data_IF_577116411068
#
_entry.id   IF_577116411068
#
_cell.length_a   1.000
_cell.length_b   1.000
_cell.length_c   1.000
_cell.angle_alpha   90.00
_cell.angle_beta   90.00
_cell.angle_gamma   90.00
#
_symmetry.space_group_name_H-M   'P 1'
#
loop_
_entity.id
_entity.type
_entity.pdbx_description
1 polymer ?
#
# COMPACT_ATOMS: atom_id res chain seq x y z
N UNK A 1 22.82 -47.55 29.39
CA UNK A 1 24.38 -48.05 29.10
C UNK A 1 24.39 -49.29 30.41
N UNK A 2 24.84 -49.98 29.78
CA UNK A 2 25.52 -50.81 30.75
C UNK A 2 27.11 -51.21 30.82
N UNK A 3 27.71 -51.01 32.17
CA UNK A 3 29.08 -51.16 31.98
C UNK A 3 29.39 -51.63 32.99
N UNK A 4 30.21 -52.70 32.56
CA UNK A 4 31.01 -53.99 33.64
C UNK A 4 32.19 -52.56 34.49
N UNK A 5 32.11 -53.43 35.79
CA UNK A 5 32.92 -52.50 36.38
C UNK A 5 34.09 -53.71 37.43
N UNK A 6 35.46 -53.48 37.37
CA UNK A 6 36.68 -54.39 37.77
C UNK A 6 36.71 -53.94 39.18
N UNK A 7 37.69 -55.11 39.66
CA UNK A 7 37.55 -55.09 40.77
C UNK A 7 38.39 -54.04 41.82
N UNK A 8 38.42 -53.49 43.01
CA UNK A 8 38.89 -52.49 43.98
C UNK A 8 38.86 -51.71 43.78
N UNK A 9 38.03 -50.70 44.24
CA UNK A 9 38.01 -49.52 44.44
C UNK A 9 37.98 -48.13 43.33
N UNK A 10 37.22 -48.34 42.34
CA UNK A 10 37.55 -48.13 41.17
C UNK A 10 35.86 -47.87 40.75
N UNK A 11 35.74 -46.27 40.87
CA UNK A 11 34.55 -45.88 40.59
C UNK A 11 33.84 -45.93 38.96
N UNK A 12 32.63 -46.12 38.96
CA UNK A 12 32.01 -46.54 37.39
C UNK A 12 31.69 -44.73 37.24
N UNK A 13 32.48 -44.48 35.93
CA UNK A 13 32.30 -42.89 35.24
C UNK A 13 31.44 -43.65 34.08
N UNK A 14 30.23 -42.74 34.27
CA UNK A 14 29.89 -42.87 32.50
C UNK A 14 29.41 -41.67 32.29
N UNK A 15 29.54 -41.24 31.65
CA UNK A 15 29.09 -39.36 30.77
C UNK A 15 28.10 -39.95 30.07
N UNK A 16 26.88 -39.32 30.27
CA UNK A 16 26.08 -38.85 29.44
C UNK A 16 26.22 -37.58 28.65
N UNK A 17 25.76 -37.42 27.64
CA UNK A 17 26.15 -36.51 26.53
C UNK A 17 25.61 -35.68 26.48
N UNK A 18 26.26 -34.03 26.56
CA UNK A 18 25.70 -32.96 26.86
C UNK A 18 24.61 -32.79 26.58
N UNK A 19 23.38 -32.35 27.33
CA UNK A 19 21.80 -32.29 26.93
C UNK A 19 22.01 -31.23 25.85
N UNK A 20 21.34 -30.81 24.66
CA UNK A 20 21.13 -29.35 24.22
C UNK A 20 20.52 -28.51 25.36
N UNK A 21 19.99 -27.10 25.13
CA UNK A 21 18.60 -26.16 25.75
C UNK A 21 17.92 -26.59 25.69
N UNK A 22 17.65 -27.49 24.70
CA UNK A 22 16.29 -28.19 24.39
C UNK A 22 15.81 -29.83 24.77
N UNK A 23 16.80 -30.27 25.45
CA UNK A 23 17.10 -31.57 26.10
C UNK A 23 17.31 -31.91 27.18
N UNK A 24 16.65 -32.54 28.13
CA UNK A 24 17.25 -32.98 29.64
C UNK A 24 16.84 -34.67 29.90
N UNK A 25 17.58 -35.21 30.35
CA UNK A 25 17.13 -36.52 30.77
C UNK A 25 16.62 -36.89 32.45
N UNK A 26 15.47 -37.62 31.87
CA UNK A 26 14.78 -38.41 33.23
C UNK A 26 15.30 -39.68 33.77
N UNK A 27 16.11 -39.52 34.69
CA UNK A 27 16.34 -41.03 35.18
C UNK A 27 15.52 -41.81 35.96
N UNK A 28 14.90 -42.80 35.60
CA UNK A 28 13.57 -43.30 36.43
C UNK A 28 13.83 -44.45 36.86
N UNK A 29 15.10 -44.85 36.46
CA UNK A 29 15.81 -46.12 37.57
C UNK A 29 17.55 -46.32 37.56
N UNK A 30 17.71 -46.75 38.25
CA UNK A 30 19.21 -47.58 38.59
C UNK A 30 19.16 -48.99 39.05
N UNK A 31 19.30 -49.59 38.01
CA UNK A 31 19.74 -51.07 38.29
C UNK A 31 21.34 -51.82 38.45
N UNK A 32 21.65 -52.38 39.29
CA UNK A 32 22.70 -53.04 39.37
C UNK A 32 22.56 -54.40 40.02
N UNK A 33 23.91 -55.16 39.48
CA UNK A 33 24.40 -56.04 39.51
C UNK A 33 25.82 -56.45 40.41
N UNK A 34 26.35 -57.52 41.10
CA UNK A 34 27.32 -57.89 41.93
C UNK A 34 27.74 -59.49 41.19
N UNK A 35 28.67 -59.63 40.88
CA UNK A 35 29.22 -60.83 41.08
C UNK A 35 30.49 -61.44 41.62
N UNK A 36 30.33 -62.13 42.45
CA UNK A 36 31.39 -62.49 44.11
C UNK A 36 31.73 -63.69 43.82
N UNK A 37 33.62 -64.08 43.56
CA UNK A 37 33.90 -65.65 43.21
C UNK A 37 35.12 -65.49 44.52
N UNK A 38 35.29 -64.42 44.88
CA UNK A 38 36.35 -64.87 46.50
C UNK A 38 35.25 -65.19 47.44
N UNK A 39 35.28 -66.21 47.99
CA UNK A 39 34.78 -66.96 49.97
C UNK A 39 34.77 -65.50 50.99
N UNK A 40 35.86 -64.85 50.84
CA UNK A 40 36.04 -63.96 51.61
C UNK A 40 35.32 -62.64 51.64
N UNK A 41 34.42 -62.81 50.75
CA UNK A 41 33.48 -61.33 50.56
C UNK A 41 31.99 -62.63 50.86
N UNK A 42 32.02 -63.55 51.45
CA UNK A 42 30.68 -64.03 51.72
C UNK A 42 30.15 -63.83 52.79
N UNK A 43 28.73 -63.35 53.04
CA UNK A 43 28.32 -63.03 54.17
C UNK A 43 28.23 -61.11 55.06
N UNK A 44 29.02 -61.19 54.51
CA UNK A 44 29.34 -59.31 54.38
C UNK A 44 27.97 -58.16 53.97
N UNK A 45 27.62 -57.24 54.57
CA UNK A 45 26.76 -56.51 53.70
C UNK A 45 27.57 -55.71 52.51
N UNK A 46 26.87 -55.33 51.62
CA UNK A 46 27.41 -53.84 50.56
C UNK A 46 26.99 -52.96 50.82
N UNK A 47 27.56 -51.65 50.49
CA UNK A 47 26.81 -50.85 50.02
C UNK A 47 27.28 -49.97 48.89
N UNK A 48 26.23 -49.90 48.13
CA UNK A 48 26.97 -48.92 46.54
C UNK A 48 26.24 -47.37 46.84
N UNK A 49 27.40 -46.60 46.90
CA UNK A 49 27.32 -45.00 46.02
C UNK A 49 27.31 -44.76 44.99
N UNK A 50 26.12 -43.55 44.18
CA UNK A 50 26.13 -42.96 43.09
C UNK A 50 25.93 -41.38 43.11
N UNK A 51 26.41 -40.51 42.87
CA UNK A 51 26.36 -39.24 42.58
C UNK A 51 26.12 -38.89 41.24
N UNK A 52 25.42 -37.54 40.77
CA UNK A 52 25.58 -36.93 39.76
C UNK A 52 26.51 -35.94 39.75
N UNK A 53 27.44 -35.22 38.99
CA UNK A 53 28.38 -34.53 38.73
C UNK A 53 26.99 -32.81 38.97
N UNK A 54 27.22 -32.11 39.51
CA UNK A 54 26.47 -31.30 40.10
C UNK A 54 25.06 -31.11 41.12
N UNK A 55 24.45 -32.16 41.05
CA UNK A 55 23.32 -32.85 42.30
C UNK A 55 23.87 -33.94 42.81
N UNK A 56 24.51 -33.55 44.36
CA UNK A 56 24.85 -34.23 44.92
C UNK A 56 23.49 -35.00 45.79
N UNK A 57 23.28 -36.43 45.06
CA UNK A 57 21.97 -37.43 45.64
C UNK A 57 23.20 -38.56 46.55
N UNK A 58 23.84 -38.34 47.50
CA UNK A 58 24.38 -38.94 48.82
C UNK A 58 23.41 -39.93 49.01
N UNK A 59 23.12 -40.96 48.64
CA UNK A 59 22.32 -42.23 49.31
C UNK A 59 23.19 -43.26 49.53
N UNK A 60 23.65 -43.93 50.25
CA UNK A 60 24.24 -45.41 50.75
C UNK A 60 23.08 -46.05 50.91
N UNK A 61 23.52 -47.18 49.60
CA UNK A 61 22.05 -48.29 49.90
C UNK A 61 22.85 -49.45 50.58
N UNK A 62 22.41 -50.16 51.33
CA UNK A 62 22.68 -51.75 51.45
C UNK A 62 22.22 -52.55 51.49
N UNK A 63 22.93 -53.58 50.33
CA UNK A 63 22.41 -54.77 49.85
C UNK A 63 22.99 -56.16 50.53
N UNK A 64 22.24 -56.96 50.22
CA UNK A 64 22.33 -58.28 50.89
C UNK A 64 23.66 -59.27 50.68
N UNK A 65 24.97 -59.90 50.87
CA UNK A 65 25.97 -60.52 50.15
C UNK A 65 25.10 -61.66 49.86
N UNK A 66 25.41 -62.01 48.18
CA UNK A 66 25.53 -63.71 48.87
C UNK A 66 26.24 -64.55 49.67
N UNK A 67 24.77 -65.68 49.43
CA UNK A 67 25.67 -66.43 50.74
C UNK A 67 26.30 -67.59 50.12
N UNK A 68 26.82 -67.82 48.63
CA UNK A 68 27.04 -68.47 48.02
C UNK A 68 28.16 -68.21 47.04
N UNK A 69 28.95 -68.62 46.55
CA UNK A 69 29.91 -68.44 45.48
C UNK A 69 29.51 -68.35 44.08
N UNK A 70 29.79 -67.69 43.08
CA UNK A 70 29.02 -67.65 41.75
C UNK A 70 27.88 -67.15 41.40
N UNK A 71 27.32 -66.48 42.53
CA UNK A 71 25.79 -65.64 42.52
C UNK A 71 26.22 -64.40 42.10
N UNK A 72 24.48 -63.61 41.81
CA UNK A 72 24.87 -62.57 41.51
C UNK A 72 23.83 -62.05 42.22
N UNK A 73 24.39 -60.83 42.95
CA UNK A 73 23.66 -59.76 44.05
C UNK A 73 23.22 -58.96 43.35
N UNK A 74 21.59 -58.57 43.23
CA UNK A 74 21.08 -57.54 42.68
C UNK A 74 20.37 -56.91 43.22
N UNK A 75 20.30 -55.49 42.52
CA UNK A 75 19.75 -54.46 43.81
C UNK A 75 18.78 -53.75 42.47
N UNK A 76 17.70 -52.65 43.19
CA UNK A 76 17.43 -51.90 42.31
C UNK A 76 17.06 -50.49 42.92
N UNK A 77 16.60 -49.09 42.18
CA UNK A 77 16.36 -48.15 43.03
C UNK A 77 15.87 -46.82 42.16
N UNK A 78 14.52 -46.71 42.52
CA UNK A 78 13.74 -46.32 41.53
C UNK A 78 13.92 -44.71 41.98
N UNK A 79 14.25 -43.46 41.38
CA UNK A 79 14.11 -42.39 41.28
C UNK A 79 14.15 -41.39 40.27
N UNK A 80 12.99 -40.41 40.07
CA UNK A 80 13.44 -39.56 39.53
C UNK A 80 14.37 -38.26 39.74
N UNK A 81 15.03 -38.00 38.78
CA UNK A 81 15.87 -37.77 38.92
C UNK A 81 16.60 -36.62 37.30
N UNK A 82 16.00 -35.08 37.48
CA UNK A 82 16.15 -34.57 35.82
C UNK A 82 17.81 -34.24 35.61
N UNK A 83 17.91 -34.22 34.45
CA UNK A 83 19.44 -33.80 34.46
C UNK A 83 19.45 -32.95 32.77
N UNK A 84 19.64 -31.93 32.91
CA UNK A 84 19.51 -31.03 31.70
C UNK A 84 19.93 -29.58 31.92
N UNK A 85 19.98 -28.97 30.82
CA UNK A 85 19.73 -27.46 30.27
C UNK A 85 20.87 -26.98 30.43
N UNK A 86 21.31 -26.09 31.65
CA UNK A 86 22.66 -25.12 32.04
C UNK A 86 23.74 -26.64 32.70
N UNK A 87 23.10 -27.67 33.16
CA UNK A 87 24.08 -28.47 34.21
C UNK A 87 25.61 -28.38 33.48
N UNK A 88 25.70 -28.64 32.28
CA UNK A 88 26.65 -28.85 31.93
C UNK A 88 27.25 -30.63 31.41
N UNK A 89 28.08 -31.24 31.48
CA UNK A 89 28.36 -32.55 31.13
C UNK A 89 28.02 -33.17 32.21
N UNK A 90 26.59 -34.01 32.77
CA UNK A 90 26.22 -34.69 33.71
C UNK A 90 27.02 -36.03 33.66
N UNK A 91 28.10 -36.12 34.62
CA UNK A 91 28.59 -37.12 35.13
C UNK A 91 27.97 -38.46 36.01
N UNK A 92 28.18 -39.73 35.92
CA UNK A 92 27.22 -40.17 36.96
C UNK A 92 28.08 -41.24 37.18
N UNK A 93 28.47 -41.04 38.79
CA UNK A 93 29.53 -41.90 39.70
C UNK A 93 28.95 -42.79 40.06
N UNK A 94 29.40 -43.94 40.15
CA UNK A 94 28.76 -45.38 41.28
C UNK A 94 30.23 -46.00 41.85
N UNK A 95 29.99 -46.36 43.26
CA UNK A 95 31.67 -47.19 43.85
C UNK A 95 30.52 -48.04 44.64
N UNK A 96 31.35 -49.22 44.26
CA UNK A 96 31.08 -50.50 45.83
C UNK A 96 31.95 -50.01 46.74
N UNK A 97 31.71 -50.32 47.64
CA UNK A 97 32.04 -50.40 49.00
C UNK A 97 31.62 -51.41 50.15
N UNK A 98 32.21 -52.21 50.73
CA UNK A 98 32.21 -53.49 51.69
C UNK A 98 32.36 -52.55 53.15
N UNK A 99 31.69 -53.06 53.71
CA UNK A 99 31.50 -52.66 55.42
C UNK A 99 32.89 -52.54 55.96
N UNK A 100 33.91 -53.24 55.15
CA UNK A 100 35.35 -53.52 56.14
C UNK A 100 36.34 -52.81 55.08
N UNK A 101 35.73 -52.23 54.11
CA UNK A 101 36.97 -51.65 53.44
C UNK A 101 38.18 -52.47 52.83
N UNK A 102 37.66 -53.85 52.73
CA UNK A 102 38.85 -54.51 52.14
C UNK A 102 38.05 -56.02 51.29
N UNK A 103 37.19 -55.65 50.66
CA UNK A 103 36.50 -56.91 49.85
C UNK A 103 36.69 -56.50 48.61
N UNK A 104 37.01 -57.34 47.99
CA UNK A 104 37.44 -57.43 46.25
C UNK A 104 36.01 -57.83 45.80
N UNK A 105 35.60 -57.13 45.01
CA UNK A 105 34.57 -56.87 44.20
C UNK A 105 34.58 -57.38 42.92
N UNK A 106 34.26 -58.82 42.27
CA UNK A 106 34.29 -58.97 40.92
C UNK A 106 33.20 -59.02 39.72
N UNK A 107 33.26 -57.96 39.49
CA UNK A 107 32.39 -57.89 37.76
C UNK A 107 30.96 -57.29 38.40
N UNK A 108 30.83 -56.36 38.28
CA UNK A 108 29.90 -55.44 38.97
C UNK A 108 29.61 -54.83 37.99
N UNK A 109 27.78 -54.33 37.65
CA UNK A 109 27.27 -53.39 36.61
C UNK A 109 26.57 -52.88 37.46
N UNK A 110 26.17 -51.77 36.57
CA UNK A 110 25.42 -50.34 36.53
C UNK A 110 24.56 -49.49 35.41
N UNK A 111 23.44 -50.14 35.24
CA UNK A 111 22.40 -49.76 34.87
C UNK A 111 21.21 -48.94 34.78
N UNK A 112 21.49 -47.93 33.70
CA UNK A 112 20.22 -46.46 34.21
C UNK A 112 19.61 -46.26 33.59
N UNK A 113 18.47 -46.38 33.57
CA UNK A 113 17.21 -46.26 33.01
C UNK A 113 16.94 -44.36 32.67
N UNK A 114 16.83 -43.76 31.53
CA UNK A 114 16.88 -42.84 31.45
C UNK A 114 16.04 -43.01 30.46
N UNK A 115 15.03 -41.76 30.13
CA UNK A 115 14.14 -41.35 29.29
C UNK A 115 14.48 -39.82 28.65
N UNK A 116 14.79 -39.32 27.79
CA UNK A 116 14.81 -38.21 27.42
C UNK A 116 13.80 -37.40 26.99
N UNK A 117 13.44 -35.95 27.22
CA UNK A 117 12.58 -35.18 27.66
C UNK A 117 12.76 -33.83 26.79
N UNK A 118 12.36 -33.40 26.05
CA UNK A 118 12.66 -32.12 25.11
C UNK A 118 11.46 -30.97 25.14
N UNK A 119 11.96 -30.11 25.10
CA UNK A 119 10.94 -28.77 24.47
C UNK A 119 11.08 -28.05 23.12
N UNK A 120 10.47 -27.11 22.93
CA UNK A 120 10.58 -26.43 21.99
C UNK A 120 10.72 -24.75 21.92
N UNK A 121 11.18 -24.00 21.33
CA UNK A 121 11.26 -22.29 21.69
C UNK A 121 10.08 -22.17 20.46
N UNK A 122 9.49 -20.83 20.98
CA UNK A 122 8.48 -19.95 19.97
C UNK A 122 8.68 -19.15 19.84
N UNK A 123 8.35 -18.35 18.03
CA UNK A 123 8.49 -17.22 18.24
C UNK A 123 7.65 -16.87 16.68
N UNK A 124 7.02 -15.53 17.47
CA UNK A 124 6.22 -14.69 16.10
C UNK A 124 7.02 -13.99 16.18
N UNK A 125 7.20 -13.45 14.27
CA UNK A 125 7.71 -12.58 14.01
C UNK A 125 6.23 -11.83 13.37
N UNK A 126 6.27 -10.50 13.64
CA UNK A 126 5.30 -9.42 12.99
C UNK A 126 5.59 -9.69 11.16
N UNK A 127 6.61 -9.61 10.89
CA UNK A 127 6.92 -9.39 9.53
C UNK A 127 6.65 -8.01 8.61
N UNK A 128 7.44 -7.20 9.62
CA UNK A 128 6.91 -5.60 9.19
C UNK A 128 5.57 -5.17 9.91
N UNK A 129 5.69 -5.71 10.77
CA UNK A 129 4.11 -5.10 11.79
C UNK A 129 4.79 -5.07 13.05
N UNK A 130 3.46 -4.43 14.06
CA UNK A 130 4.37 -4.65 15.71
C UNK A 130 3.04 -4.98 16.26
N UNK A 131 3.04 -5.54 17.58
CA UNK A 131 2.10 -5.58 18.74
C UNK A 131 2.91 -5.03 20.10
N UNK A 132 2.11 -4.21 20.60
CA UNK A 132 2.46 -3.23 21.81
C UNK A 132 4.14 -2.99 21.60
N UNK A 133 4.55 -2.42 20.39
CA UNK A 133 5.48 -1.58 20.04
C UNK A 133 6.33 -2.43 19.63
N UNK A 134 6.15 -3.95 20.18
CA UNK A 134 7.41 -5.09 19.61
C UNK A 134 7.27 -5.44 17.84
N UNK A 135 8.00 -5.86 17.58
CA UNK A 135 8.27 -6.61 16.19
C UNK A 135 8.11 -7.81 15.84
N UNK A 136 8.03 -8.58 17.19
CA UNK A 136 8.24 -10.12 17.17
C UNK A 136 7.62 -10.32 19.14
N UNK A 137 7.45 -11.81 19.06
CA UNK A 137 6.90 -12.22 20.57
C UNK A 137 8.05 -13.16 20.84
N UNK A 138 8.42 -13.62 21.48
CA UNK A 138 9.29 -15.05 21.97
C UNK A 138 8.81 -15.19 22.94
N UNK A 139 8.01 -16.88 23.07
CA UNK A 139 6.97 -17.17 23.83
C UNK A 139 8.46 -17.81 24.98
N UNK A 140 9.80 -18.14 24.78
CA UNK A 140 10.48 -19.04 25.34
C UNK A 140 10.29 -20.33 25.23
N UNK A 141 10.59 -21.06 26.19
CA UNK A 141 10.61 -22.66 26.20
C UNK A 141 9.31 -23.20 26.56
N UNK A 142 8.91 -23.91 25.76
CA UNK A 142 7.81 -24.93 26.23
C UNK A 142 8.10 -26.01 27.31
N UNK A 143 6.96 -26.09 28.13
CA UNK A 143 7.21 -27.33 28.74
C UNK A 143 7.70 -28.70 28.24
N UNK A 144 8.55 -29.32 29.22
CA UNK A 144 9.50 -30.56 28.60
C UNK A 144 7.92 -31.98 28.83
N UNK A 145 8.65 -32.60 27.14
CA UNK A 145 7.42 -33.11 26.62
C UNK A 145 8.43 -34.73 26.32
N UNK A 146 8.12 -35.94 26.33
CA UNK A 146 8.82 -37.21 25.41
C UNK A 146 8.03 -37.25 24.74
N UNK A 147 7.17 -36.20 23.66
CA UNK A 147 7.00 -36.44 22.83
C UNK A 147 7.52 -35.71 21.65
N UNK A 148 7.61 -35.92 20.65
CA UNK A 148 8.62 -35.30 19.22
C UNK A 148 7.80 -33.55 18.73
N UNK A 149 6.28 -33.51 19.33
CA UNK A 149 6.30 -32.09 19.12
C UNK A 149 5.25 -31.85 19.85
N UNK A 150 5.00 -29.81 20.36
CA UNK A 150 4.18 -29.48 21.35
C UNK A 150 3.21 -28.96 20.34
N UNK A 151 1.77 -29.04 20.61
CA UNK A 151 0.60 -28.31 20.35
C UNK A 151 0.81 -26.84 21.27
N UNK A 152 1.07 -25.67 19.98
CA UNK A 152 1.01 -24.35 20.53
C UNK A 152 0.02 -24.00 20.08
N UNK A 153 -1.03 -23.23 21.08
CA UNK A 153 -2.40 -22.41 20.11
C UNK A 153 -1.89 -20.96 20.09
N UNK A 154 -3.01 -20.37 18.60
CA UNK A 154 -3.06 -19.16 18.47
C UNK A 154 -4.50 -18.84 18.82
N UNK A 155 -4.63 -18.28 19.64
CA UNK A 155 -5.67 -17.57 20.28
C UNK A 155 -6.28 -16.76 20.06
N UNK A 156 -5.42 -15.44 18.98
CA UNK A 156 -5.89 -14.25 18.43
C UNK A 156 -5.33 -13.19 19.60
N UNK A 157 -4.76 -13.54 20.59
CA UNK A 157 -4.76 -11.92 21.43
C UNK A 157 -3.41 -11.74 21.20
N UNK A 158 -2.42 -12.20 20.24
CA UNK A 158 -1.28 -11.64 19.63
C UNK A 158 -1.52 -11.51 18.04
N UNK A 159 -2.86 -10.65 17.99
CA UNK A 159 -2.59 -9.87 16.59
C UNK A 159 -1.92 -8.64 16.53
N UNK A 160 -1.08 -8.72 15.42
CA UNK A 160 0.10 -7.49 15.12
C UNK A 160 -0.61 -6.74 13.95
N UNK A 161 -0.52 -5.41 14.04
CA UNK A 161 -1.21 -4.45 13.09
C UNK A 161 -0.20 -4.11 12.53
N UNK A 162 -0.32 -3.42 11.28
CA UNK A 162 0.76 -2.94 10.17
C UNK A 162 -0.10 -1.90 9.18
N UNK A 163 0.58 -0.82 9.15
CA UNK A 163 -0.38 0.32 8.57
C UNK A 163 -0.35 -0.03 7.22
N UNK A 164 -1.84 0.42 6.42
CA UNK A 164 -2.21 -0.46 5.31
C UNK A 164 -2.21 -1.79 4.99
N UNK A 165 -2.33 -2.48 5.86
CA UNK A 165 -2.16 -4.08 5.48
C UNK A 165 -3.26 -4.64 6.40
N UNK A 166 -4.19 -5.46 6.06
CA UNK A 166 -4.65 -6.58 6.68
C UNK A 166 -3.86 -7.70 7.35
N UNK A 167 -3.70 -8.09 8.66
CA UNK A 167 -3.50 -9.34 9.08
C UNK A 167 -4.05 -10.48 8.70
N UNK A 168 -4.03 -11.40 8.26
CA UNK A 168 -4.44 -12.90 7.48
C UNK A 168 -4.27 -14.11 8.36
N UNK A 169 -3.08 -13.85 9.40
CA UNK A 169 -2.51 -15.28 9.98
C UNK A 169 -0.86 -15.36 9.82
N UNK A 170 -0.70 -17.07 10.06
CA UNK A 170 0.83 -17.12 10.51
C UNK A 170 0.93 -18.20 9.31
N UNK A 171 2.35 -17.84 9.06
CA UNK A 171 3.42 -19.20 8.05
C UNK A 171 4.36 -19.16 8.77
N UNK A 172 5.15 -20.16 8.22
CA UNK A 172 6.60 -20.68 8.53
C UNK A 172 7.71 -19.81 7.52
N UNK A 173 6.60 -19.93 6.18
CA UNK A 173 7.55 -18.94 4.96
C UNK A 173 7.72 -17.39 5.48
N UNK A 174 8.39 -16.43 5.65
CA UNK A 174 8.75 -15.16 5.67
C UNK A 174 7.56 -14.39 4.42
N UNK A 175 7.84 -14.79 3.41
CA UNK A 175 7.56 -14.21 2.58
C UNK A 175 6.04 -15.07 1.55
N UNK A 176 5.17 -15.48 2.52
CA UNK A 176 4.07 -16.34 2.31
C UNK A 176 3.05 -15.13 1.81
N UNK A 177 2.55 -15.30 0.82
CA UNK A 177 1.12 -14.33 0.14
C UNK A 177 -0.37 -14.71 1.07
N UNK A 178 -0.38 -15.72 1.54
CA UNK A 178 -1.63 -16.78 2.18
C UNK A 178 -0.78 -17.54 3.23
N UNK A 179 -1.76 -17.33 4.70
CA UNK A 179 -1.38 -18.15 5.62
C UNK A 179 -1.63 -19.50 5.72
N UNK A 180 -0.97 -20.43 6.23
CA UNK A 180 -0.93 -21.98 6.68
C UNK A 180 -1.59 -22.04 7.83
N UNK A 181 -1.48 -21.19 8.91
CA UNK A 181 -2.33 -21.39 9.81
C UNK A 181 -2.98 -20.46 10.16
N UNK A 182 -4.57 -19.94 10.69
CA UNK A 182 -5.46 -18.99 11.05
C UNK A 182 -5.01 -18.36 11.98
N UNK A 183 -6.04 -17.49 12.30
CA UNK A 183 -5.60 -15.93 13.40
C UNK A 183 -5.93 -16.71 14.49
N UNK A 184 -7.00 -17.61 14.56
CA UNK A 184 -7.16 -18.61 15.78
C UNK A 184 -6.74 -20.11 14.81
N UNK A 185 -5.72 -20.54 15.79
CA UNK A 185 -5.83 -22.12 15.31
C UNK A 185 -4.62 -22.61 16.09
N UNK A 186 -4.16 -23.47 15.55
CA UNK A 186 -2.92 -24.45 16.46
C UNK A 186 -1.81 -25.50 15.52
N UNK A 187 -0.75 -25.25 15.67
CA UNK A 187 0.26 -25.94 15.17
C UNK A 187 1.09 -26.81 15.96
N UNK A 188 1.66 -27.89 15.65
CA UNK A 188 2.51 -29.15 16.34
C UNK A 188 3.72 -28.22 16.02
N UNK A 189 4.65 -27.81 16.99
CA UNK A 189 6.24 -26.99 17.05
C UNK A 189 6.74 -28.39 17.35
N UNK A 190 7.88 -28.69 16.40
CA UNK A 190 8.53 -30.01 16.64
C UNK A 190 10.01 -29.51 17.82
N UNK A 191 9.95 -30.72 18.89
CA UNK A 191 10.96 -30.50 19.64
C UNK A 191 12.23 -30.33 19.12
N UNK A 192 13.38 -30.06 20.01
CA UNK A 192 14.06 -29.80 19.53
C UNK A 192 14.88 -28.40 18.98
N UNK A 193 14.27 -27.94 18.67
CA UNK A 193 14.39 -26.31 17.67
C UNK A 193 13.45 -25.19 18.63
N UNK A 194 13.84 -24.08 17.68
CA UNK A 194 13.22 -22.98 17.59
C UNK A 194 12.35 -22.80 16.05
N UNK A 195 10.54 -22.48 16.31
CA UNK A 195 9.63 -22.90 15.44
C UNK A 195 9.81 -21.22 15.68
N UNK A 196 9.73 -20.67 14.05
CA UNK A 196 9.05 -19.18 14.03
C UNK A 196 7.86 -18.90 13.15
N UNK A 197 6.73 -18.70 13.57
CA UNK A 197 5.88 -18.20 12.31
C UNK A 197 5.87 -16.48 12.09
N UNK A 198 5.82 -16.52 11.14
CA UNK A 198 5.44 -15.04 9.94
C UNK A 198 4.18 -14.47 10.01
N UNK A 199 3.92 -13.42 10.84
CA UNK A 199 2.79 -12.69 9.93
C UNK A 199 2.57 -12.91 8.44
N UNK A 200 1.42 -13.15 8.17
CA UNK A 200 1.26 -13.02 6.58
C UNK A 200 0.26 -11.88 6.49
N UNK A 201 0.36 -11.06 5.75
CA UNK A 201 -0.40 -9.66 5.56
C UNK A 201 -0.90 -9.73 4.01
N UNK A 202 -2.62 -9.22 3.78
CA UNK A 202 -3.02 -8.50 2.63
C UNK A 202 -2.42 -6.97 2.22
N UNK A 203 -2.04 -6.03 1.71
CA UNK A 203 -2.34 -5.24 1.17
C UNK A 203 -3.80 -4.42 0.45
N UNK A 204 -4.13 -3.42 1.87
CA UNK A 204 -5.43 -2.62 1.98
C UNK A 204 -5.39 -2.20 0.37
N UNK A 205 -6.49 -2.37 -0.34
CA UNK A 205 -6.94 -1.48 -1.20
C UNK A 205 -7.72 -0.18 -1.19
N UNK A 206 -7.50 0.16 -2.23
CA UNK A 206 -8.66 1.93 -2.25
C UNK A 206 -9.25 1.81 -3.28
N UNK A 207 -10.55 3.07 -3.31
CA UNK A 207 -11.48 3.02 -5.01
C UNK A 207 -10.68 4.56 -5.10
N UNK A 208 -10.54 4.54 -6.26
CA UNK A 208 -10.37 5.80 -7.09
C UNK A 208 -11.25 6.21 -8.00
N UNK A 209 -12.43 6.90 -7.84
CA UNK A 209 -13.32 7.84 -8.36
C UNK A 209 -13.13 8.72 -9.40
N UNK A 210 -13.58 8.64 -10.73
CA UNK A 210 -13.58 10.14 -11.57
C UNK A 210 -15.17 10.78 -11.38
N UNK A 211 -14.83 12.29 -11.73
CA UNK A 211 -15.86 12.79 -11.76
C UNK A 211 -15.75 13.68 -12.91
N UNK A 212 -16.51 13.95 -13.70
CA UNK A 212 -16.27 14.58 -14.97
C UNK A 212 -16.61 16.51 -14.96
N UNK A 213 -16.80 16.68 -13.53
CA UNK A 213 -16.96 18.08 -12.65
C UNK A 213 -17.88 18.96 -13.93
N UNK A 214 -18.92 18.58 -14.32
CA UNK A 214 -19.68 19.30 -15.14
C UNK A 214 -19.08 18.58 -16.93
N UNK A 215 -18.63 17.95 -16.98
CA UNK A 215 -18.39 17.34 -18.28
C UNK A 215 -19.15 15.97 -18.26
N UNK A 216 -18.32 15.29 -19.30
CA UNK A 216 -19.10 13.91 -19.53
C UNK A 216 -17.54 13.06 -19.93
N UNK A 217 -18.24 11.81 -19.98
CA UNK A 217 -17.27 10.86 -20.49
C UNK A 217 -15.83 10.71 -18.88
N UNK A 218 -16.13 10.65 -17.93
CA UNK A 218 -15.47 10.68 -16.86
C UNK A 218 -14.89 8.94 -16.76
N UNK A 219 -13.68 8.43 -16.50
CA UNK A 219 -13.21 7.00 -16.67
C UNK A 219 -14.03 6.29 -15.33
N UNK A 220 -14.17 4.96 -15.92
CA UNK A 220 -14.67 4.00 -14.63
C UNK A 220 -13.34 4.59 -13.09
N UNK A 221 -14.14 3.60 -12.10
CA UNK A 221 -13.59 4.00 -11.44
C UNK A 221 -12.03 2.46 -10.75
N UNK A 222 -10.86 3.04 -10.48
CA UNK A 222 -9.80 2.22 -10.28
C UNK A 222 -9.39 1.43 -9.13
N UNK A 223 -8.76 0.82 -8.70
CA UNK A 223 -8.18 0.45 -7.15
C UNK A 223 -7.20 0.38 -7.23
N UNK A 224 -6.00 0.96 -6.19
CA UNK A 224 -5.33 1.57 -5.56
C UNK A 224 -4.55 0.77 -4.48
N UNK A 225 -3.87 0.02 -4.90
CA UNK A 225 -3.20 -0.87 -3.68
C UNK A 225 -2.47 -0.27 -2.78
N UNK A 226 -2.50 -0.38 -1.41
CA UNK A 226 -1.50 -0.07 -0.20
C UNK A 226 0.08 -0.02 -0.93
N UNK A 227 0.88 1.14 -0.99
CA UNK A 227 2.16 1.11 -1.20
C UNK A 227 2.85 0.86 -2.60
N UNK A 228 1.49 0.80 -3.86
CA UNK A 228 1.54 0.85 -4.96
C UNK A 228 1.40 1.66 -5.49
N UNK A 229 2.14 2.00 -6.82
CA UNK A 229 1.97 3.52 -7.42
C UNK A 229 0.64 2.79 -8.56
N UNK A 230 -0.63 3.61 -8.13
CA UNK A 230 -1.48 3.45 -9.38
C UNK A 230 -1.12 4.43 -10.81
N UNK A 231 -1.09 4.20 -12.34
CA UNK A 231 -0.97 4.61 -12.76
C UNK A 231 -2.68 4.99 -13.25
N UNK A 232 -2.80 6.32 -13.40
CA UNK A 232 -4.49 6.77 -13.66
C UNK A 232 -4.93 6.77 -14.79
N UNK A 233 -6.42 6.48 -15.12
CA UNK A 233 -6.40 6.51 -16.29
C UNK A 233 -5.89 7.46 -17.40
N UNK A 234 -5.81 6.71 -18.64
CA UNK A 234 -5.50 7.99 -19.94
C UNK A 234 -6.56 8.68 -20.25
N UNK A 235 -8.12 8.15 -19.87
CA UNK A 235 -8.88 8.68 -20.77
C UNK A 235 -9.23 10.16 -20.32
N UNK A 236 -10.02 11.07 -20.96
CA UNK A 236 -10.21 12.27 -20.91
C UNK A 236 -11.86 12.68 -21.17
N UNK A 237 -12.18 13.37 -19.92
CA UNK A 237 -13.58 13.68 -19.65
C UNK A 237 -13.42 14.70 -21.32
N UNK A 238 -14.79 15.17 -21.79
CA UNK A 238 -15.12 16.27 -22.50
C UNK A 238 -15.92 17.19 -21.63
N UNK A 239 -16.07 18.51 -22.13
CA UNK A 239 -16.68 19.66 -21.81
C UNK A 239 -16.74 20.64 -22.88
N UNK A 240 -18.38 20.57 -23.13
CA UNK A 240 -18.17 21.77 -24.48
C UNK A 240 -17.91 23.46 -23.90
N UNK A 241 -16.66 23.84 -24.75
CA UNK A 241 -16.33 24.63 -24.86
C UNK A 241 -15.20 25.34 -23.86
N UNK A 242 -14.50 24.11 -23.35
CA UNK A 242 -13.56 23.84 -22.66
C UNK A 242 -12.51 23.01 -22.51
N UNK A 243 -11.35 23.13 -22.21
CA UNK A 243 -9.94 22.28 -22.55
C UNK A 243 -10.15 21.00 -21.43
N UNK A 244 -9.88 19.71 -21.00
CA UNK A 244 -9.34 19.36 -20.32
C UNK A 244 -7.65 19.40 -19.74
N UNK A 245 -7.47 20.12 -18.35
CA UNK A 245 -6.44 20.41 -17.56
C UNK A 245 -5.54 19.03 -17.06
N UNK A 246 -7.02 18.40 -16.70
CA UNK A 246 -5.87 16.69 -15.40
C UNK A 246 -7.20 16.88 -14.29
N UNK A 247 -6.52 16.38 -13.60
CA UNK A 247 -7.65 16.22 -12.35
C UNK A 247 -6.88 16.82 -11.09
N UNK A 248 -8.03 16.92 -10.22
CA UNK A 248 -7.89 17.33 -8.60
C UNK A 248 -8.96 16.75 -8.00
N UNK A 249 -8.23 16.67 -6.42
CA UNK A 249 -9.43 16.32 -5.74
C UNK A 249 -10.39 16.70 -5.29
N UNK A 250 -10.23 18.59 -5.42
CA UNK A 250 -11.30 19.43 -5.10
C UNK A 250 -11.98 20.02 -6.53
N UNK A 251 -13.59 19.68 -6.65
CA UNK A 251 -13.81 19.89 -7.02
C UNK A 251 -14.40 21.36 -7.70
N UNK A 252 -13.48 22.03 -6.87
CA UNK A 252 -13.07 23.68 -7.24
C UNK A 252 -11.88 24.12 -7.53
N UNK A 253 -11.02 23.40 -7.58
CA UNK A 253 -9.46 23.32 -8.20
C UNK A 253 -9.70 23.68 -9.42
N UNK A 254 -8.79 25.04 -9.58
CA UNK A 254 -8.16 25.64 -11.32
C UNK A 254 -6.71 25.24 -11.51
N UNK A 255 -6.18 24.38 -11.19
CA UNK A 255 -4.88 24.17 -11.40
C UNK A 255 -5.85 22.61 -11.40
N UNK A 256 -4.70 21.28 -12.07
CA UNK A 256 -4.64 19.81 -11.83
C UNK A 256 -3.61 19.27 -10.98
N UNK A 257 -3.25 18.65 -10.21
CA UNK A 257 -2.84 17.95 -9.43
C UNK A 257 -2.19 16.49 -10.15
N UNK A 258 -2.85 15.75 -11.13
CA UNK A 258 -2.50 15.11 -11.81
C UNK A 258 -3.24 14.99 -13.32
N UNK A 259 -2.35 14.41 -14.10
CA UNK A 259 -2.64 14.04 -15.53
C UNK A 259 -3.05 13.17 -15.62
N UNK A 260 -3.88 12.92 -16.64
CA UNK A 260 -4.57 12.11 -17.52
C UNK A 260 -3.43 10.94 -17.73
N UNK A 261 -3.12 9.31 -17.08
CA UNK A 261 -2.49 8.45 -17.32
C UNK A 261 -0.86 8.93 -16.45
N UNK A 262 -1.29 9.87 -15.47
CA UNK A 262 -0.24 10.20 -14.97
C UNK A 262 -0.18 9.15 -13.26
N UNK A 263 0.89 9.09 -12.47
CA UNK A 263 0.91 8.63 -11.36
C UNK A 263 0.48 9.06 -10.22
N UNK A 264 -0.42 8.41 -9.35
CA UNK A 264 -1.06 8.43 -8.30
C UNK A 264 -0.63 7.36 -7.03
N UNK A 265 0.06 8.10 -5.81
CA UNK A 265 0.66 7.70 -5.04
C UNK A 265 -0.02 7.28 -3.52
N UNK A 266 -0.79 8.44 -3.11
CA UNK A 266 -1.81 8.53 -1.64
C UNK A 266 -2.34 6.98 -1.60
N UNK A 267 -2.41 6.97 -0.37
CA UNK A 267 -2.95 5.51 0.19
C UNK A 267 -4.61 5.89 1.14
N UNK A 268 -5.31 6.10 0.10
CA UNK A 268 -6.74 6.78 1.07
C UNK A 268 -7.75 6.46 -0.72
N UNK A 269 -8.92 6.04 -0.42
CA UNK A 269 -10.41 6.21 -1.17
C UNK A 269 -10.20 7.84 -1.47
N UNK A 270 -10.43 8.16 -2.65
CA UNK A 270 -10.34 9.34 -3.21
C UNK A 270 -11.47 9.30 -4.51
N UNK A 271 -12.03 10.80 -4.42
CA UNK A 271 -12.62 11.14 -5.89
C UNK A 271 -11.70 12.22 -6.85
N UNK A 272 -11.58 11.87 -7.46
CA UNK A 272 -10.89 12.86 -8.82
C UNK A 272 -11.30 13.51 -9.61
N UNK A 273 -11.65 15.30 -9.36
CA UNK A 273 -12.43 15.70 -10.81
C UNK A 273 -12.07 16.18 -11.08
N UNK A 274 -12.29 16.49 -12.52
CA UNK A 274 -11.88 17.12 -13.84
C UNK A 274 -11.81 18.46 -13.86
N UNK A 275 -10.47 18.77 -14.33
CA UNK A 275 -10.12 20.52 -14.27
C UNK A 275 -10.52 21.13 -15.63
N UNK A 276 -10.96 21.84 -15.59
CA UNK A 276 -11.44 22.50 -16.71
C UNK A 276 -10.92 24.23 -16.88
N UNK A 277 -10.56 24.25 -18.54
CA UNK A 277 -10.03 25.79 -18.70
C UNK A 277 -10.78 26.28 -19.70
N UNK A 278 -11.68 27.37 -19.52
CA UNK A 278 -12.49 27.62 -20.90
C UNK A 278 -11.83 27.77 -21.82
N UNK A 279 -11.97 27.61 -23.34
CA UNK A 279 -11.04 27.88 -24.39
C UNK A 279 -11.47 29.41 -24.50
N UNK A 280 -10.93 30.10 -25.22
CA UNK A 280 -11.15 31.37 -26.02
C UNK A 280 -11.07 31.35 -27.11
N UNK A 281 -11.72 32.20 -27.96
CA UNK A 281 -11.85 32.44 -29.33
C UNK A 281 -11.55 34.06 -30.05
N UNK A 282 -11.06 33.76 -31.12
CA UNK A 282 -10.90 35.21 -31.69
C UNK A 282 -12.56 35.68 -32.49
N UNK A 283 -12.65 36.46 -32.93
CA UNK A 283 -14.10 36.78 -33.38
C UNK A 283 -13.91 37.21 -34.70
N UNK A 284 -14.76 36.68 -35.46
CA UNK A 284 -14.55 36.89 -37.01
C UNK A 284 -15.37 37.90 -37.33
N UNK A 285 -15.30 39.19 -37.69
CA UNK A 285 -16.27 40.51 -38.15
C UNK A 285 -16.71 40.25 -39.47
N UNK A 286 -17.72 40.12 -40.06
CA UNK A 286 -18.01 40.27 -41.14
C UNK A 286 -18.77 41.84 -41.49
N UNK A 287 -18.73 42.47 -42.54
CA UNK A 287 -18.91 44.04 -42.62
C UNK A 287 -20.35 43.65 -43.03
N UNK A 288 -21.02 42.73 -43.28
CA UNK A 288 -22.40 42.93 -43.75
C UNK A 288 -22.99 44.25 -44.64
N UNK A 289 -21.89 43.74 -46.62
CA UNK A 289 -21.91 44.69 -47.30
C UNK A 289 -20.99 46.04 -47.01
N UNK A 290 -20.54 46.03 -46.15
CA UNK A 290 -19.19 47.03 -45.60
C UNK A 290 -18.22 46.41 -45.90
N UNK A 291 -16.73 47.17 -46.15
CA UNK A 291 -15.18 45.95 -46.40
C UNK A 291 -14.77 46.85 -45.21
N UNK A 292 -13.33 46.22 -44.63
CA UNK A 292 -12.51 46.47 -43.67
C UNK A 292 -11.45 47.38 -44.63
N UNK A 293 -11.13 48.40 -43.93
CA UNK A 293 -10.60 49.77 -45.00
C UNK A 293 -9.42 49.62 -45.27
N UNK A 294 -8.48 49.09 -44.14
CA UNK A 294 -6.94 48.19 -44.14
C UNK A 294 -7.11 46.71 -44.83
N UNK A 295 -8.17 45.83 -45.37
CA UNK A 295 -7.57 44.92 -45.50
C UNK A 295 -8.44 44.61 -47.16
N UNK A 296 -9.42 45.69 -47.39
CA UNK A 296 -10.39 45.15 -48.51
C UNK A 296 -11.54 44.27 -48.64
N UNK A 297 -11.41 43.49 -47.35
CA UNK A 297 -11.87 42.19 -47.17
C UNK A 297 -13.61 42.92 -46.75
N UNK A 298 -14.86 41.62 -46.93
CA UNK A 298 -15.75 41.83 -46.37
C UNK A 298 -15.42 40.73 -44.65
N UNK A 299 -14.63 40.38 -44.47
CA UNK A 299 -14.56 39.60 -42.94
C UNK A 299 -13.10 40.25 -42.47
N UNK A 300 -13.24 39.90 -41.69
CA UNK A 300 -11.72 40.46 -40.78
C UNK A 300 -11.62 39.73 -39.24
N UNK A 301 -10.44 38.55 -39.28
CA UNK A 301 -10.11 38.04 -37.88
C UNK A 301 -9.96 38.78 -36.85
N UNK A 302 -10.71 39.73 -35.16
CA UNK A 302 -9.66 39.68 -34.20
C UNK A 302 -8.51 38.65 -33.90
N UNK A 303 -7.35 38.55 -33.86
CA UNK A 303 -6.65 37.50 -33.09
C UNK A 303 -6.39 37.95 -31.94
N UNK A 304 -6.50 39.47 -31.99
CA UNK A 304 -5.92 40.14 -30.22
C UNK A 304 -6.99 40.09 -29.20
N UNK A 305 -8.15 40.21 -29.52
CA UNK A 305 -8.89 40.24 -28.39
C UNK A 305 -9.42 38.69 -28.29
N UNK A 306 -9.71 38.15 -27.49
CA UNK A 306 -10.30 36.96 -27.33
C UNK A 306 -11.34 37.14 -26.04
N UNK A 307 -12.47 36.13 -26.79
CA UNK A 307 -13.87 36.06 -25.65
C UNK A 307 -13.57 35.18 -25.62
N UNK A 308 -13.60 34.94 -24.33
CA UNK A 308 -13.69 33.51 -23.18
C UNK A 308 -15.40 32.68 -23.03
N UNK A 309 -15.44 31.38 -23.58
CA UNK A 309 -16.71 30.98 -23.12
C UNK A 309 -17.25 30.88 -22.17
N UNK A 310 -18.80 31.19 -22.27
CA UNK A 310 -19.61 31.64 -21.47
C UNK A 310 -19.62 32.25 -20.32
N UNK A 311 -18.28 33.39 -20.57
CA UNK A 311 -18.30 34.55 -19.88
C UNK A 311 -18.89 35.62 -21.00
N UNK A 312 -19.83 36.70 -20.20
CA UNK A 312 -20.93 37.56 -21.00
C UNK A 312 -19.72 38.60 -21.35
N UNK A 313 -19.75 39.52 -22.39
CA UNK A 313 -19.18 40.77 -22.64
C UNK A 313 -19.77 41.64 -23.68
N UNK A 314 -19.55 43.05 -23.14
CA UNK A 314 -19.85 44.29 -23.56
C UNK A 314 -19.59 44.51 -25.40
N UNK A 315 -20.33 44.59 -26.10
CA UNK A 315 -20.39 44.07 -27.50
C UNK A 315 -20.77 45.35 -28.39
N UNK A 316 -20.81 46.76 -27.33
CA UNK A 316 -21.53 47.91 -27.62
C UNK A 316 -20.53 48.38 -28.82
N UNK A 317 -21.02 49.56 -29.47
CA UNK A 317 -19.75 50.09 -30.30
C UNK A 317 -18.83 50.71 -29.64
N UNK A 318 -19.44 51.36 -28.89
CA UNK A 318 -18.58 51.86 -27.59
C UNK A 318 -17.46 50.79 -27.02
N UNK A 319 -17.67 50.00 -26.74
CA UNK A 319 -16.44 48.62 -26.56
C UNK A 319 -15.54 48.37 -27.59
N UNK A 320 -16.58 47.80 -28.27
CA UNK A 320 -15.88 47.32 -29.52
C UNK A 320 -15.06 48.12 -30.80
N UNK A 321 -15.88 49.13 -31.05
CA UNK A 321 -15.52 49.68 -32.14
C UNK A 321 -16.16 49.99 -33.51
N UNK A 322 -15.40 50.19 -34.77
CA UNK A 322 -15.78 50.01 -35.95
C UNK A 322 -15.29 49.05 -36.47
N UNK A 323 -14.05 48.58 -35.71
CA UNK A 323 -13.40 47.93 -36.35
C UNK A 323 -12.61 47.48 -37.61
N UNK A 324 -12.45 49.19 -37.98
CA UNK A 324 -12.34 49.90 -39.35
C UNK A 324 -12.92 49.46 -40.85
N UNK A 325 -14.17 49.25 -40.48
CA UNK A 325 -15.29 48.67 -41.22
C UNK A 325 -16.01 50.06 -41.81
N UNK A 326 -15.94 49.73 -42.78
CA UNK A 326 -16.89 51.17 -43.99
C UNK A 326 -17.91 50.37 -44.56
N UNK A 327 -18.91 51.54 -44.84
CA UNK A 327 -20.14 51.02 -46.23
C UNK A 327 -20.10 52.44 -46.42
N UNK A 328 -19.81 52.93 -47.87
CA UNK A 328 -20.32 54.46 -48.62
C UNK A 328 -21.97 54.47 -48.05
N UNK A 329 -22.20 55.44 -47.61
CA UNK A 329 -23.30 56.10 -47.66
C UNK A 329 -23.89 55.35 -46.06
N UNK A 330 -23.79 54.75 -44.95
CA UNK A 330 -24.31 54.45 -44.20
C UNK A 330 -22.87 54.12 -42.51
N UNK A 331 -23.88 54.35 -41.66
CA UNK A 331 -23.27 54.22 -40.65
C UNK A 331 -23.60 53.48 -39.84
N UNK A 332 -22.38 52.54 -39.00
CA UNK A 332 -22.52 51.30 -38.35
C UNK A 332 -22.83 51.83 -37.15
N UNK A 333 -24.33 51.48 -36.50
CA UNK A 333 -25.08 50.97 -35.21
C UNK A 333 -24.39 50.04 -34.15
N UNK A 334 -23.47 49.07 -35.00
CA UNK A 334 -22.79 48.37 -33.71
C UNK A 334 -23.17 46.77 -35.07
N UNK A 335 -22.59 45.71 -33.88
CA UNK A 335 -22.71 44.24 -33.77
C UNK A 335 -23.94 43.32 -33.95
N UNK A 336 -23.99 42.33 -34.33
CA UNK A 336 -25.16 41.22 -34.10
C UNK A 336 -24.34 39.75 -34.71
N UNK A 337 -25.11 38.90 -34.24
CA UNK A 337 -24.49 37.44 -34.21
C UNK A 337 -25.09 36.90 -36.00
N UNK A 338 -26.20 37.85 -35.77
CA UNK A 338 -27.34 37.39 -37.44
C UNK A 338 -27.18 38.78 -38.09
N UNK A 339 -26.11 37.93 -39.75
CA UNK A 339 -26.65 38.99 -40.71
C UNK A 339 -27.83 39.84 -41.34
N UNK A 340 -28.90 39.18 -40.63
CA UNK A 340 -30.38 39.73 -40.98
C UNK A 340 -30.61 40.42 -39.98
N UNK A 341 -30.20 40.83 -39.13
CA UNK A 341 -30.54 41.40 -37.80
C UNK A 341 -30.71 43.23 -38.04
N UNK A 342 -31.55 43.72 -37.62
CA UNK A 342 -31.63 45.32 -37.92
C UNK A 342 -30.98 45.88 -37.07
N UNK A 343 -30.70 45.32 -35.64
CA UNK A 343 -30.41 45.58 -34.28
C UNK A 343 -28.96 45.58 -33.75
N UNK A 344 -28.31 46.48 -33.35
CA UNK A 344 -27.11 45.41 -32.82
C UNK A 344 -27.34 44.71 -31.52
N UNK A 345 -26.73 44.34 -31.29
CA UNK A 345 -26.44 43.45 -29.65
C UNK A 345 -25.74 44.10 -28.96
N UNK A 346 -26.15 44.65 -27.54
CA UNK A 346 -25.40 45.05 -26.61
C UNK A 346 -24.62 44.16 -25.84
N UNK A 347 -24.51 42.84 -25.58
CA UNK A 347 -23.82 41.56 -25.05
C UNK A 347 -23.99 40.62 -26.10
N UNK A 348 -22.69 40.16 -25.79
CA UNK A 348 -22.11 38.20 -26.70
C UNK A 348 -22.18 37.41 -25.22
N UNK A 349 -22.49 36.66 -25.08
CA UNK A 349 -21.79 35.56 -24.71
C UNK A 349 -21.86 34.25 -25.75
N UNK A 350 -20.67 33.09 -25.58
CA UNK A 350 -19.97 32.29 -26.46
C UNK A 350 -20.46 30.99 -26.00
N UNK A 351 -22.00 30.56 -26.19
CA UNK A 351 -22.48 28.65 -25.97
C UNK A 351 -21.80 28.09 -26.14
N UNK A 352 -21.35 28.19 -28.22
CA UNK A 352 -21.16 27.14 -28.59
C UNK A 352 -19.28 27.20 -29.12
N UNK A 353 -19.17 25.62 -28.61
CA UNK A 353 -17.60 25.58 -29.74
C UNK A 353 -17.29 25.80 -30.25
N UNK A 354 -17.25 27.20 -30.61
CA UNK A 354 -17.12 27.71 -32.58
C UNK A 354 -16.80 29.12 -32.13
N UNK A 355 -15.75 29.44 -33.14
CA UNK A 355 -15.96 30.69 -33.56
C UNK A 355 -16.49 31.76 -33.82
N UNK A 356 -16.87 32.79 -33.10
CA UNK A 356 -18.21 33.55 -33.29
C UNK A 356 -18.11 34.58 -33.88
N UNK A 357 -18.83 34.65 -34.97
CA UNK A 357 -19.20 35.81 -36.40
C UNK A 357 -20.09 36.93 -35.68
N UNK A 358 -19.43 38.21 -35.94
CA UNK A 358 -19.91 38.92 -35.86
C UNK A 358 -20.67 39.72 -37.47
N UNK A 359 -21.93 40.28 -37.23
CA UNK A 359 -22.34 41.39 -38.61
C UNK A 359 -22.50 42.92 -38.39
N UNK A 360 -21.61 43.54 -39.01
CA UNK A 360 -22.00 44.97 -39.10
C UNK A 360 -23.60 45.08 -39.31
N UNK A 361 -23.75 45.93 -38.05
CA UNK A 361 -25.61 46.57 -38.68
C UNK A 361 -25.70 47.55 -39.02
N UNK A 362 -26.05 48.46 -39.69
CA UNK A 362 -25.79 49.71 -40.60
C UNK A 362 -27.24 50.53 -40.62
N UNK A 363 -27.38 51.68 -40.42
CA UNK A 363 -28.23 52.45 -40.73
C UNK A 363 -27.69 53.66 -41.72
N UNK A 364 -28.83 53.98 -42.89
CA UNK A 364 -28.56 55.12 -43.80
C UNK A 364 -27.98 55.80 -42.90
N UNK A 365 -26.87 56.61 -43.65
CA UNK A 365 -26.01 58.10 -43.39
C UNK A 365 -26.95 59.15 -43.32
N UNK A 366 -27.68 59.74 -42.63
CA UNK A 366 -28.22 60.88 -43.29
C UNK A 366 -27.31 62.26 -43.67
N UNK A 367 -26.43 62.22 -44.42
CA UNK A 367 -25.66 63.50 -44.90
C UNK A 367 -26.20 64.22 -45.89
N UNK A 368 -27.43 63.85 -46.74
CA UNK A 368 -27.99 65.11 -47.62
C UNK A 368 -29.52 64.63 -47.06
N UNK A 369 -29.96 66.06 -47.08
CA UNK A 369 -31.21 66.56 -46.57
C UNK A 369 -31.52 67.11 -47.94
N UNK A 370 -32.89 67.14 -48.03
CA UNK A 370 -33.89 67.78 -49.26
C UNK A 370 -34.77 68.30 -48.97
N UNK A 371 -35.05 70.14 -48.88
CA UNK A 371 -35.84 70.77 -48.30
C UNK A 371 -37.39 70.39 -49.80
N UNK A 372 -38.51 69.66 -48.81
CA UNK A 372 -39.63 69.34 -49.97
C UNK A 372 -40.83 69.51 -49.05
N UNK A 373 -41.87 70.41 -49.55
CA UNK A 373 -42.39 70.70 -48.83
C UNK A 373 -42.82 71.22 -47.50
N UNK A 374 -41.99 72.65 -47.39
CA UNK A 374 -42.00 73.22 -46.00
C UNK A 374 -40.83 71.95 -44.89
N UNK A 375 -40.45 71.17 -45.18
CA UNK A 375 -39.70 70.29 -44.09
C UNK A 375 -38.15 69.99 -44.85
N UNK A 376 -37.37 69.37 -44.23
CA UNK A 376 -35.92 69.02 -44.34
C UNK A 376 -36.06 67.34 -44.08
N UNK A 377 -36.23 66.63 -45.36
CA UNK A 377 -36.07 65.32 -45.23
C UNK A 377 -34.66 64.61 -45.71
N UNK A 378 -34.68 63.27 -45.20
CA UNK A 378 -33.54 62.81 -45.48
C UNK A 378 -33.17 62.02 -47.12
N UNK A 379 -32.68 62.76 -47.83
CA UNK A 379 -32.39 62.04 -48.92
C UNK A 379 -31.66 61.15 -49.48
N UNK A 380 -31.19 60.11 -49.85
CA UNK A 380 -30.76 58.90 -50.46
C UNK A 380 -30.20 59.38 -51.95
N UNK A 381 -28.90 59.72 -52.14
CA UNK A 381 -28.50 60.20 -53.57
C UNK A 381 -28.48 58.98 -54.40
N UNK A 382 -29.50 58.84 -55.22
CA UNK A 382 -29.00 58.14 -56.38
C UNK A 382 -28.73 58.37 -57.72
N UNK A 383 -27.80 58.16 -58.16
CA UNK A 383 -27.29 58.83 -59.79
C UNK A 383 -27.33 57.50 -60.69
N UNK A 384 -28.22 57.86 -62.00
CA UNK A 384 -28.60 57.10 -62.83
C UNK A 384 -27.06 56.86 -63.61
N UNK A 385 -27.23 55.48 -63.95
CA UNK A 385 -25.28 55.42 -64.63
C UNK A 385 -26.07 53.96 -65.21
N UNK A 386 -25.72 53.89 -66.61
CA UNK A 386 -25.51 53.14 -67.60
C UNK A 386 -26.95 52.20 -67.34
N UNK A 387 -28.42 52.54 -67.28
CA UNK A 387 -29.44 52.22 -67.50
C UNK A 387 -29.54 51.70 -65.87
N UNK A 388 -28.99 51.60 -65.00
CA UNK A 388 -29.65 51.52 -63.48
C UNK A 388 -29.15 52.96 -62.65
N UNK A 389 -30.11 52.68 -61.64
CA UNK A 389 -29.97 53.90 -60.27
C UNK A 389 -28.80 52.97 -58.93
N UNK A 390 -27.58 53.81 -59.34
CA UNK A 390 -26.73 53.66 -58.02
C UNK A 390 -26.89 54.57 -57.05
N UNK A 391 -26.28 54.01 -55.84
CA UNK A 391 -26.40 54.57 -54.84
C UNK A 391 -25.02 55.69 -55.01
N UNK A 392 -25.37 57.31 -54.71
CA UNK A 392 -24.49 57.98 -55.07
C UNK A 392 -23.23 58.40 -54.05
N UNK A 393 -22.20 58.71 -54.22
CA UNK A 393 -21.44 58.94 -52.81
C UNK A 393 -20.69 60.45 -52.83
N UNK A 394 -21.51 61.17 -52.30
CA UNK A 394 -21.40 62.65 -51.86
C UNK A 394 -20.10 63.07 -51.72
N UNK A 395 -19.70 63.68 -53.25
CA UNK A 395 -18.62 64.64 -53.30
C UNK A 395 -18.87 65.73 -52.97
N UNK A 396 -17.98 66.40 -52.24
CA UNK A 396 -18.32 67.94 -52.08
C UNK A 396 -17.56 68.56 -52.61
N UNK A 397 -18.02 69.78 -53.58
CA UNK A 397 -17.02 70.23 -54.50
C UNK A 397 -16.80 71.31 -53.61
N UNK A 398 -15.30 71.82 -53.25
CA UNK A 398 -14.69 72.61 -52.60
C UNK A 398 -13.30 72.74 -53.29
N UNK A 399 -13.07 74.51 -53.14
CA UNK A 399 -12.06 75.12 -54.07
C UNK A 399 -11.46 74.78 -55.09
N UNK A 400 -12.67 74.48 -56.30
CA UNK A 400 -12.29 73.62 -57.53
C UNK A 400 -12.56 72.86 -58.28
N UNK A 401 -12.18 71.70 -56.94
CA UNK A 401 -12.22 69.90 -56.96
C UNK A 401 -12.92 69.37 -56.14
N UNK A 402 -13.55 68.45 -56.63
CA UNK A 402 -14.18 66.92 -56.48
C UNK A 402 -13.45 66.24 -55.50
N UNK A 403 -13.68 66.47 -54.60
CA UNK A 403 -13.39 65.44 -53.19
C UNK A 403 -14.46 64.67 -52.65
N UNK A 404 -14.00 63.07 -52.77
CA UNK A 404 -14.67 62.37 -52.07
C UNK A 404 -14.57 62.49 -50.55
#
# INVERSE_FOLDING_TARGET
MARTIYPHGDSIETYLSAPSEYERYHIVGLTGSMYVTDSRNLGDSFKYHFSISNVYTGKTYKGTKPTSLNTIARFSDYRDLYVGGDDGYPALYGYWVNDSDSAVIDNASLIFNKTSEYRARIILNYNGGTYAGQSSKDFGYSNWTTGYSIKFNLDGSENPIRNGYEFLGWSKNSNATSPTYGIVSSFDAPVNQTSTLYAVWAAQTYTISYNANGGSGAPSSQTKTHGVTLTLSSTKPTRIGYEFLGWATSPTATSATYSAGGSYTNNGTATLYAVWKAKEYSVLYNGNGGTHSITGSETWEDTTNKFTFGKEYNISLETLGDKDFKYPGYNLLGWNTSGTATEPLTTLKIEKDEQPQLYAIWELGSNIRVYTNGNWQIAIPYVYENGEWKLSISKVFNNEAWRQ
#
